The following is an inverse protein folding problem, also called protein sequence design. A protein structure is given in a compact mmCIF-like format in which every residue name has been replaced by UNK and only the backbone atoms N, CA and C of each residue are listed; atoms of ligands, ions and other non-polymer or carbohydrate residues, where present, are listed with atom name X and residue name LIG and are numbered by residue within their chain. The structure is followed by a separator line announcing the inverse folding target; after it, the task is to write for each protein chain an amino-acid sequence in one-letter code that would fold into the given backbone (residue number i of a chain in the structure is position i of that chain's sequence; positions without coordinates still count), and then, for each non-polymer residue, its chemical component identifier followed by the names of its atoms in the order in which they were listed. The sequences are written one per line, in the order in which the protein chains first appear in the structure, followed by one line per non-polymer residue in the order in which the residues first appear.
data_IF_599681994445
#
_entry.id   IF_599681994445
#
_cell.length_a   1.000
_cell.length_b   1.000
_cell.length_c   1.000
_cell.angle_alpha   90.00
_cell.angle_beta   90.00
_cell.angle_gamma   90.00
#
_symmetry.space_group_name_H-M   'P 1'
#
loop_
_entity.id
_entity.type
_entity.pdbx_description
1 polymer ?
#
# COMPACT_ATOMS: atom_id res chain seq x y z
N UNK A 1 19.45 42.55 10.72
CA UNK A 1 19.56 41.11 11.24
C UNK A 1 18.38 40.48 12.06
N UNK A 2 17.75 40.85 12.65
CA UNK A 2 16.10 40.76 13.05
C UNK A 2 15.90 39.84 12.46
N UNK A 3 15.27 40.69 10.96
CA UNK A 3 14.25 39.80 9.92
C UNK A 3 14.79 38.81 9.39
N UNK A 4 16.31 38.61 9.38
CA UNK A 4 17.24 37.16 8.72
C UNK A 4 17.07 35.85 9.97
N UNK A 5 16.86 36.30 10.89
CA UNK A 5 16.79 35.47 12.21
C UNK A 5 15.41 34.58 11.98
N UNK A 6 14.52 35.71 12.08
CA UNK A 6 12.88 35.46 12.24
C UNK A 6 12.53 34.16 10.61
N UNK A 7 13.07 35.22 9.61
CA UNK A 7 12.87 34.03 8.24
C UNK A 7 13.98 32.59 8.29
N UNK A 8 15.33 32.58 8.92
CA UNK A 8 15.68 30.87 9.02
C UNK A 8 14.82 30.25 10.31
N UNK A 9 14.23 31.11 11.25
CA UNK A 9 13.38 30.45 12.42
C UNK A 9 12.09 30.06 11.41
N UNK A 10 11.27 30.37 10.98
CA UNK A 10 10.08 30.01 9.91
C UNK A 10 10.46 29.16 8.86
N UNK A 11 12.25 29.00 8.35
CA UNK A 11 12.04 28.04 7.60
C UNK A 11 12.73 26.86 7.76
N UNK A 12 13.22 26.39 9.31
CA UNK A 12 13.57 25.50 10.19
C UNK A 12 12.16 24.90 10.61
N UNK A 13 11.25 25.75 11.05
CA UNK A 13 9.87 25.60 11.32
C UNK A 13 9.14 24.33 10.46
N UNK A 14 8.94 25.01 8.92
CA UNK A 14 8.98 24.55 8.00
C UNK A 14 9.24 23.27 7.65
N UNK A 15 10.56 22.78 7.87
CA UNK A 15 11.45 22.01 7.13
C UNK A 15 10.96 20.69 8.79
N UNK A 16 10.64 21.37 9.65
CA UNK A 16 10.39 20.39 10.42
C UNK A 16 9.15 19.64 10.85
N UNK A 17 8.31 19.97 10.03
CA UNK A 17 6.69 19.75 9.47
C UNK A 17 6.66 18.54 8.52
N UNK A 18 7.52 18.33 8.24
CA UNK A 18 7.53 16.91 7.03
C UNK A 18 7.17 15.57 7.51
N UNK A 19 6.11 15.71 7.89
CA UNK A 19 5.71 14.20 8.52
C UNK A 19 5.47 13.14 7.46
N UNK A 20 6.50 12.61 7.31
CA UNK A 20 6.15 11.04 6.45
C UNK A 20 5.19 10.19 7.06
N UNK A 21 4.67 9.10 6.16
CA UNK A 21 3.81 8.56 6.29
C UNK A 21 4.26 7.28 7.43
N UNK A 22 3.76 7.17 8.43
CA UNK A 22 4.76 5.81 9.29
C UNK A 22 3.74 4.37 9.10
N UNK A 23 4.66 3.36 9.24
CA UNK A 23 4.39 2.16 8.82
C UNK A 23 3.66 1.80 10.25
N UNK A 24 2.78 0.75 10.01
CA UNK A 24 1.61 -0.08 10.80
C UNK A 24 1.59 -1.02 10.83
N UNK A 25 1.86 -1.67 12.30
CA UNK A 25 1.96 -2.76 12.00
C UNK A 25 0.87 -4.11 11.80
N UNK A 26 1.25 -4.97 11.12
CA UNK A 26 0.42 -6.08 10.53
C UNK A 26 -0.35 -7.15 11.70
N UNK A 27 -1.64 -7.33 11.91
CA UNK A 27 -2.33 -8.21 12.37
C UNK A 27 -3.06 -9.48 11.59
N UNK A 28 -1.94 -9.48 10.70
CA UNK A 28 -2.13 -10.57 9.23
C UNK A 28 -0.49 -11.39 9.41
N UNK A 29 -0.94 -12.62 9.07
CA UNK A 29 0.17 -13.82 8.99
C UNK A 29 0.32 -13.86 7.25
N UNK A 30 1.47 -13.06 6.96
CA UNK A 30 1.63 -13.17 5.68
C UNK A 30 2.48 -14.31 5.57
N UNK A 31 2.12 -15.31 4.21
CA UNK A 31 2.40 -15.91 3.29
C UNK A 31 3.70 -15.76 2.89
N UNK A 32 4.80 -15.53 3.47
CA UNK A 32 6.12 -15.70 2.83
C UNK A 32 6.24 -17.37 1.79
N UNK A 33 5.97 -16.98 0.43
CA UNK A 33 5.99 -17.92 -0.05
C UNK A 33 8.38 -18.01 -0.77
N UNK A 34 8.83 -19.37 -0.48
CA UNK A 34 10.09 -19.03 -0.98
C UNK A 34 9.94 -18.50 -2.74
N UNK A 35 9.24 -18.15 -2.68
CA UNK A 35 9.30 -18.15 -4.29
C UNK A 35 9.82 -17.11 -4.97
N UNK A 36 10.96 -17.10 -6.43
CA UNK A 36 11.40 -16.05 -6.56
C UNK A 36 10.47 -15.40 -7.65
N UNK A 37 9.57 -16.34 -8.12
CA UNK A 37 8.59 -16.12 -9.12
C UNK A 37 6.51 -16.39 -7.99
N UNK A 38 6.16 -15.34 -7.87
CA UNK A 38 4.56 -15.85 -7.75
C UNK A 38 3.97 -15.63 -8.70
N UNK A 39 2.80 -17.43 -9.45
CA UNK A 39 2.07 -16.99 -10.47
C UNK A 39 0.43 -16.95 -10.14
N UNK A 40 -0.47 -16.31 -10.77
CA UNK A 40 -1.63 -16.24 -10.54
C UNK A 40 -2.03 -17.85 -9.67
N UNK A 41 -1.19 -19.17 -10.79
CA UNK A 41 -1.82 -20.12 -10.62
C UNK A 41 -1.53 -20.86 -9.48
N UNK A 42 -0.81 -20.25 -8.24
CA UNK A 42 -0.65 -20.31 -6.76
C UNK A 42 -1.53 -19.54 -5.91
N UNK A 43 -2.28 -18.84 -6.69
CA UNK A 43 -3.04 -17.96 -5.95
C UNK A 43 -4.51 -18.48 -5.83
N UNK A 44 -5.74 -17.86 -5.33
CA UNK A 44 -6.67 -18.00 -5.71
C UNK A 44 -7.57 -19.01 -3.99
N UNK A 45 -8.81 -19.54 -3.54
CA UNK A 45 -9.44 -20.42 -2.56
C UNK A 45 -8.76 -19.77 -1.53
N UNK A 46 -8.54 -18.34 -1.10
CA UNK A 46 -8.35 -17.63 -0.13
C UNK A 46 -6.93 -16.71 -0.17
N UNK A 47 -6.21 -17.64 -1.07
CA UNK A 47 -4.63 -17.17 -1.26
C UNK A 47 -4.56 -15.82 -2.20
N UNK A 48 -4.30 -14.70 -1.41
CA UNK A 48 -4.96 -13.68 -2.06
C UNK A 48 -3.60 -12.57 -2.17
N UNK A 49 -2.60 -12.25 -3.62
CA UNK A 49 -2.03 -11.42 -3.74
C UNK A 49 -2.30 -9.80 -3.51
N UNK A 50 -1.77 -8.94 -2.76
CA UNK A 50 -2.02 -7.49 -2.83
C UNK A 50 -0.90 -6.90 -2.94
N UNK A 51 -0.93 -5.65 -4.02
CA UNK A 51 0.48 -5.32 -4.40
C UNK A 51 -0.29 -3.62 -4.63
N UNK A 52 0.80 -2.80 -4.12
CA UNK A 52 1.26 -1.38 -4.46
C UNK A 52 1.10 -1.25 -5.93
N UNK A 53 0.16 -0.27 -6.50
CA UNK A 53 -0.17 -0.20 -8.23
C UNK A 53 0.68 1.28 -8.28
N UNK A 54 1.40 1.83 -7.38
CA UNK A 54 1.55 3.25 -7.66
C UNK A 54 2.79 3.51 -9.01
N UNK A 55 2.39 4.37 -9.77
CA UNK A 55 3.66 4.77 -11.02
C UNK A 55 4.46 5.12 -10.71
N UNK A 56 5.50 5.12 -11.92
CA UNK A 56 7.29 5.41 -11.31
C UNK A 56 7.12 7.18 -11.21
N UNK A 57 5.75 7.92 -11.52
CA UNK A 57 5.39 9.26 -11.10
C UNK A 57 5.84 9.23 -9.62
N UNK A 58 4.72 8.98 -9.10
CA UNK A 58 4.73 8.08 -7.85
C UNK A 58 6.02 7.61 -6.96
N UNK A 59 6.86 7.40 -8.02
CA UNK A 59 7.89 6.38 -6.67
C UNK A 59 8.84 7.17 -6.57
N UNK A 60 9.51 8.38 -7.49
CA UNK A 60 10.07 8.92 -7.34
C UNK A 60 10.60 10.12 -6.06
N UNK A 61 9.57 10.65 -5.44
CA UNK A 61 9.58 10.94 -4.05
C UNK A 61 9.31 10.43 -2.59
N UNK A 62 8.94 8.97 -3.16
CA UNK A 62 8.36 7.97 -1.63
C UNK A 62 7.54 8.24 -1.18
N UNK A 63 6.33 8.94 -1.79
CA UNK A 63 5.35 9.70 -1.66
C UNK A 63 4.18 8.39 -1.52
N UNK A 64 4.39 7.39 -2.42
CA UNK A 64 2.87 6.73 -2.65
C UNK A 64 3.26 5.31 -1.75
N UNK A 65 3.65 5.39 -0.47
CA UNK A 65 3.09 4.22 0.45
C UNK A 65 2.07 4.10 0.99
N UNK A 66 1.33 3.03 1.32
CA UNK A 66 -0.23 2.37 1.18
C UNK A 66 -0.48 2.07 2.97
N UNK A 67 -0.72 2.45 3.74
CA UNK A 67 -0.82 1.63 4.76
C UNK A 67 -2.79 1.40 4.81
N UNK A 68 -2.74 -0.44 4.98
CA UNK A 68 -4.17 -0.91 4.53
C UNK A 68 -4.67 -1.28 5.73
N UNK A 69 -5.81 -1.14 5.72
CA UNK A 69 -6.67 -2.27 6.46
C UNK A 69 -7.58 -3.02 5.79
N UNK A 70 -8.00 -3.82 6.78
CA UNK A 70 -9.01 -4.76 6.55
C UNK A 70 -9.92 -5.43 7.50
N UNK A 71 -11.16 -5.47 7.15
CA UNK A 71 -12.06 -5.56 7.88
C UNK A 71 -11.53 -5.08 9.77
N UNK A 72 -11.24 -3.40 9.80
CA UNK A 72 -10.66 -2.27 10.52
C UNK A 72 -9.45 -3.06 11.04
N UNK A 73 -8.78 -4.13 10.77
CA UNK A 73 -7.23 -4.67 11.35
C UNK A 73 -5.83 -4.28 10.47
N UNK A 74 -5.14 -3.65 10.87
CA UNK A 74 -4.17 -3.23 10.10
C UNK A 74 -3.53 -4.76 9.55
N UNK A 75 -3.48 -4.51 8.11
CA UNK A 75 -3.17 -5.35 6.90
C UNK A 75 -1.55 -4.86 7.05
N UNK A 76 -1.14 -3.75 7.34
CA UNK A 76 0.23 -3.58 7.31
C UNK A 76 0.67 -2.11 6.33
N UNK A 77 1.70 -1.45 5.90
CA UNK A 77 2.04 -0.81 5.16
C UNK A 77 2.38 -1.23 3.77
N UNK A 78 2.44 -0.96 2.22
CA UNK A 78 2.99 -1.60 1.15
C UNK A 78 3.34 -0.54 0.13
N UNK A 79 5.01 -0.44 0.26
CA UNK A 79 5.80 0.75 -0.30
C UNK A 79 5.53 0.63 -1.82
N UNK A 80 5.41 1.64 -3.01
CA UNK A 80 5.77 1.41 -4.41
C UNK A 80 6.59 0.14 -4.85
N UNK A 81 6.24 -1.30 -4.93
CA UNK A 81 7.14 -2.22 -6.04
C UNK A 81 6.89 -3.63 -4.90
N UNK A 82 6.23 -3.13 -3.93
CA UNK A 82 6.05 -4.14 -2.83
C UNK A 82 4.47 -5.49 -2.99
N UNK A 83 4.64 -6.31 -2.54
CA UNK A 83 3.25 -6.97 -2.21
C UNK A 83 3.60 -7.79 -1.23
N UNK A 84 1.89 -8.11 -0.74
CA UNK A 84 2.31 -9.24 0.13
C UNK A 84 0.79 -10.23 -0.37
N UNK A 85 0.97 -11.42 0.67
CA UNK A 85 0.21 -12.52 0.20
C UNK A 85 -0.27 -12.85 1.69
N UNK A 86 -2.03 -12.79 1.78
CA UNK A 86 -2.49 -12.86 2.86
C UNK A 86 -3.84 -14.22 2.83
N UNK A 87 -4.15 -14.97 3.61
CA UNK A 87 -5.36 -15.77 3.28
C UNK A 87 -6.42 -14.81 3.80
N UNK A 88 -7.21 -14.68 2.93
CA UNK A 88 -8.13 -14.07 2.97
C UNK A 88 -9.65 -15.06 3.07
N UNK A 89 -10.90 -15.15 3.85
CA UNK A 89 -12.10 -15.63 3.47
C UNK A 89 -12.65 -15.18 2.41
N UNK A 90 -14.00 -16.49 2.00
CA UNK A 90 -14.68 -15.60 0.30
C UNK A 90 -15.59 -14.84 1.07
N UNK A 91 -16.02 -13.90 1.00
CA UNK A 91 -17.28 -13.15 1.25
C UNK A 91 -17.07 -11.23 1.36
N UNK A 92 -17.66 -10.45 1.66
CA UNK A 92 -17.16 -9.34 1.02
C UNK A 92 -16.20 -8.59 2.52
N UNK A 93 -15.38 -8.32 2.03
CA UNK A 93 -14.57 -7.65 3.06
C UNK A 93 -13.72 -6.11 3.17
N UNK A 94 -13.93 -5.46 3.89
CA UNK A 94 -13.84 -3.73 4.22
C UNK A 94 -12.41 -3.03 4.13
N UNK A 95 -11.95 -2.76 3.11
CA UNK A 95 -10.59 -2.30 2.74
C UNK A 95 -10.98 -0.80 2.99
N UNK A 96 -9.58 -0.31 3.91
CA UNK A 96 -9.26 1.37 4.05
C UNK A 96 -8.19 1.58 3.98
N UNK A 97 -7.96 2.03 3.05
CA UNK A 97 -5.94 3.09 2.42
C UNK A 97 -6.09 4.23 3.10
N UNK A 98 -4.95 4.19 3.44
CA UNK A 98 -4.04 6.00 3.24
C UNK A 98 -3.16 6.36 2.82
N UNK A 99 -2.83 7.09 2.07
CA UNK A 99 -1.48 7.55 1.86
C UNK A 99 -1.47 8.47 2.29
N UNK A 100 -0.22 9.13 2.45
CA UNK A 100 0.31 10.55 2.57
C UNK A 100 1.16 11.62 1.78
N UNK A 101 0.67 11.91 0.92
CA UNK A 101 1.37 13.14 -0.10
C UNK A 101 0.65 14.88 0.55
N UNK A 102 1.09 15.73 -0.41
CA UNK A 102 1.01 16.99 0.59
C UNK A 102 -0.53 17.11 1.53
N UNK A 103 -1.14 16.10 1.41
CA UNK A 103 -2.40 16.02 2.43
C UNK A 103 -2.74 14.39 2.55
N UNK A 104 -3.49 13.98 3.69
CA UNK A 104 -3.49 12.84 4.21
C UNK A 104 -5.23 12.22 3.17
N UNK A 105 -4.89 11.32 2.16
CA UNK A 105 -5.96 10.79 1.84
C UNK A 105 -5.83 9.15 1.77
N UNK A 106 -7.65 9.25 1.93
CA UNK A 106 -8.36 7.98 2.99
C UNK A 106 -8.86 7.86 2.06
N UNK A 107 -9.76 6.75 1.91
CA UNK A 107 -10.75 5.64 1.04
C UNK A 107 -10.54 4.51 1.18
N UNK A 108 -12.46 4.18 1.44
CA UNK A 108 -13.04 3.21 1.68
C UNK A 108 -13.31 2.02 0.58
N UNK A 109 -13.44 0.68 1.03
CA UNK A 109 -13.68 0.07 -0.69
C UNK A 109 -14.30 -0.98 0.05
N UNK A 110 -15.58 -1.66 -0.30
CA UNK A 110 -15.81 -3.02 -0.54
C UNK A 110 -15.56 -4.16 -1.33
N UNK A 111 -14.74 -4.74 -1.34
CA UNK A 111 -14.53 -6.00 -1.99
C UNK A 111 -14.92 -7.27 -2.20
N UNK A 112 -15.42 -7.88 -2.92
CA UNK A 112 -16.19 -9.65 -2.98
C UNK A 112 -15.01 -10.04 -3.16
N UNK A 113 -14.70 -11.23 -2.37
CA UNK A 113 -13.31 -12.26 -2.25
C UNK A 113 -14.31 -13.32 -2.60
N UNK A 114 -13.83 -14.35 -3.42
CA UNK A 114 -14.33 -15.55 -3.82
C UNK A 114 -12.95 -16.24 -4.37
N UNK A 115 -13.32 -18.00 -4.71
CA UNK A 115 -12.37 -18.81 -4.57
C UNK A 115 -11.81 -18.52 -5.84
N UNK A 116 -11.54 -18.12 -6.89
CA UNK A 116 -11.20 -17.45 -8.26
C UNK A 116 -10.54 -16.26 -7.59
N UNK A 117 -10.68 -15.49 -6.96
CA UNK A 117 -9.67 -13.67 -6.22
C UNK A 117 -8.39 -14.18 -6.07
N UNK A 118 -7.24 -13.49 -7.17
CA UNK A 118 -6.22 -13.79 -6.63
C UNK A 118 -5.37 -12.77 -6.23
N UNK A 119 -5.71 -11.78 -7.18
CA UNK A 119 -4.96 -10.43 -7.16
C UNK A 119 -5.93 -9.15 -6.99
N UNK A 120 -5.43 -8.49 -6.47
CA UNK A 120 -6.10 -6.80 -5.93
C UNK A 120 -4.87 -6.07 -5.64
N UNK A 121 -5.26 -4.93 -7.18
CA UNK A 121 -4.02 -3.91 -6.63
C UNK A 121 -4.90 -2.63 -5.94
N UNK A 122 -3.56 -1.92 -4.78
CA UNK A 122 -4.59 -1.03 -4.30
C UNK A 122 -3.15 0.31 -4.58
N UNK A 123 -3.78 1.27 -5.30
CA UNK A 123 -2.97 2.40 -5.97
C UNK A 123 -3.14 3.65 -5.27
N UNK A 124 -2.10 4.11 -4.47
CA UNK A 124 -2.57 5.84 -4.33
C UNK A 124 -3.17 6.20 -6.01
N UNK A 125 -3.32 7.67 -5.73
CA UNK A 125 -3.75 8.27 -6.65
C UNK A 125 -3.84 9.57 -6.44
N UNK A 126 -3.85 11.11 -6.93
CA UNK A 126 -3.21 12.63 -7.40
C UNK A 126 -4.49 13.22 -6.01
N UNK A 127 -5.64 12.36 -5.83
CA UNK A 127 -6.59 13.10 -4.63
C UNK A 127 -7.24 11.83 -3.58
N UNK A 128 -7.04 10.35 -3.71
CA UNK A 128 -7.68 9.49 -3.25
C UNK A 128 -6.42 8.27 -3.70
N UNK A 129 -7.71 6.66 -3.34
CA UNK A 129 -6.85 5.64 -3.44
C UNK A 129 -7.75 4.82 -4.12
N UNK A 130 -7.33 3.99 -5.34
CA UNK A 130 -8.24 2.82 -6.14
C UNK A 130 -7.79 1.03 -5.43
N UNK A 131 -8.78 1.05 -5.28
CA UNK A 131 -8.62 -0.71 -4.50
C UNK A 131 -9.30 -1.98 -6.36
N UNK A 132 -8.90 -2.70 -6.57
CA UNK A 132 -9.51 -3.28 -7.42
C UNK A 132 -8.70 -4.93 -7.73
N UNK A 133 -9.80 -5.58 -8.13
CA UNK A 133 -9.41 -7.01 -8.09
C UNK A 133 -9.17 -7.30 -9.30
N UNK A 134 -7.84 -7.54 -10.09
CA UNK A 134 -7.28 -7.62 -11.02
C UNK A 134 -7.14 -9.20 -11.49
N UNK A 135 -7.12 -10.08 -10.56
CA UNK A 135 -6.43 -11.52 -11.06
C UNK A 135 -5.47 -11.10 -12.02
N UNK A 136 -5.00 -10.37 -12.07
CA UNK A 136 -3.41 -10.07 -13.43
C UNK A 136 -2.90 -9.40 -12.58
N UNK A 137 -1.37 -9.79 -12.91
CA UNK A 137 -0.24 -9.28 -12.45
C UNK A 137 0.20 -8.11 -13.09
N UNK A 138 0.83 -7.16 -12.51
CA UNK A 138 1.80 -5.85 -13.36
C UNK A 138 2.89 -6.71 -14.14
N UNK A 139 2.89 -5.97 -15.85
CA UNK A 139 4.11 -6.24 -17.03
C UNK A 139 5.40 -6.21 -15.92
N UNK A 140 5.49 -6.10 -14.92
CA UNK A 140 6.88 -5.65 -14.22
C UNK A 140 6.90 -6.33 -12.91
N UNK A 141 6.54 -7.18 -12.69
CA UNK A 141 5.98 -8.23 -11.05
C UNK A 141 7.43 -8.67 -11.01
N UNK A 142 7.96 -8.63 -11.99
CA UNK A 142 9.62 -9.26 -12.00
C UNK A 142 10.32 -8.55 -11.22
N UNK A 143 10.11 -6.82 -10.70
CA UNK A 143 10.80 -5.89 -10.03
C UNK A 143 10.27 -5.82 -8.25
N UNK A 144 9.05 -6.42 -8.54
CA UNK A 144 8.42 -6.11 -7.23
C UNK A 144 8.93 -7.28 -5.94
N UNK A 145 9.29 -6.68 -4.66
CA UNK A 145 9.96 -7.29 -3.39
C UNK A 145 8.58 -7.44 -2.74
N UNK A 146 8.85 -8.69 -2.13
CA UNK A 146 7.67 -9.35 -0.86
C UNK A 146 7.87 -7.68 0.06
N UNK A 147 6.71 -7.61 0.63
CA UNK A 147 6.79 -6.54 1.74
C UNK A 147 7.48 -7.22 3.14
N UNK A 148 8.36 -6.70 3.93
CA UNK A 148 8.30 -6.80 5.56
C UNK A 148 7.16 -6.50 6.11
N UNK A 149 7.57 -7.48 7.25
CA UNK A 149 6.59 -7.16 8.44
C UNK A 149 7.33 -6.28 8.98
N UNK A 150 6.60 -4.90 9.22
CA UNK A 150 7.25 -3.28 9.73
C UNK A 150 6.02 -3.33 11.09
#
# INVERSE_FOLDING_TARGET
MKRLKIVVALMVCALASSCALKPISSEYAFIKTDLKNVGPEQLGNGSVLIYNGANLLHTADNTARLNIWLDEKPMGQIRPGEYVIINMKNGTHHFKLLHIDMVNMRSEHDVEVTEDTRIIMAKPTITSNKLEVTNILPSNFDKFEYAEKR
#
